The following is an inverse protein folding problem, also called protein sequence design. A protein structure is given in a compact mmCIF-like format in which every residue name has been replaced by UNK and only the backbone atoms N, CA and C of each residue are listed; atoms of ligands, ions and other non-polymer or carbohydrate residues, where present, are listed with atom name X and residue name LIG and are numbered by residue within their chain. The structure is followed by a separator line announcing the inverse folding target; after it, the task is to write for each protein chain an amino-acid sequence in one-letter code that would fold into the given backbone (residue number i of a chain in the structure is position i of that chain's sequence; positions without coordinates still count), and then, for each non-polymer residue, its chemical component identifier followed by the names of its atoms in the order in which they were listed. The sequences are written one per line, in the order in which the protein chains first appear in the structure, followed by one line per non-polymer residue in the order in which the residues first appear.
data_IF_730144222866
#
_entry.id   IF_730144222866
#
_cell.length_a   1.000
_cell.length_b   1.000
_cell.length_c   1.000
_cell.angle_alpha   90.00
_cell.angle_beta   90.00
_cell.angle_gamma   90.00
#
_symmetry.space_group_name_H-M   'P 1'
#
loop_
_entity.id
_entity.type
_entity.pdbx_description
1 polymer ?
#
# COMPACT_ATOMS: atom_id res chain seq x y z
N UNK A 1 23.35 17.54 1.81
CA UNK A 1 21.77 17.66 1.65
C UNK A 1 21.55 16.01 1.21
N UNK A 2 20.66 15.65 2.48
CA UNK A 2 20.43 14.64 2.72
C UNK A 2 18.95 14.00 2.07
N UNK A 3 19.17 13.63 0.81
CA UNK A 3 17.22 13.06 0.07
C UNK A 3 17.27 11.59 0.48
N UNK A 4 16.86 11.44 1.96
CA UNK A 4 15.88 10.45 2.11
C UNK A 4 14.37 10.55 1.85
N UNK A 5 13.58 10.21 0.93
CA UNK A 5 12.49 10.33 1.03
C UNK A 5 11.88 10.15 2.46
N UNK A 6 10.83 10.80 2.86
CA UNK A 6 10.11 10.71 4.40
C UNK A 6 9.12 9.86 4.03
N UNK A 7 9.13 8.42 4.75
CA UNK A 7 7.37 7.85 5.14
C UNK A 7 7.97 6.38 4.64
N UNK A 8 8.92 5.65 4.31
CA UNK A 8 9.09 4.31 3.79
C UNK A 8 8.56 3.70 4.79
N UNK A 9 7.61 2.37 4.06
CA UNK A 9 7.59 1.26 4.83
C UNK A 9 7.22 0.19 4.08
N UNK A 10 7.06 -1.05 4.91
CA UNK A 10 6.74 -2.61 4.37
C UNK A 10 4.92 -2.37 5.00
N UNK A 11 4.31 -2.60 3.67
CA UNK A 11 2.92 -2.69 4.29
C UNK A 11 2.15 -3.75 3.86
N UNK A 12 1.47 -4.78 4.73
CA UNK A 12 1.02 -5.58 3.90
C UNK A 12 -0.64 -4.99 4.03
N UNK A 13 -1.34 -5.39 2.72
CA UNK A 13 -2.99 -4.82 2.39
C UNK A 13 -3.59 -6.08 2.67
N UNK A 14 -4.91 -5.87 3.28
CA UNK A 14 -5.66 -6.92 3.22
C UNK A 14 -7.02 -6.33 2.73
N UNK A 15 -8.17 -7.22 2.16
CA UNK A 15 -9.52 -6.94 2.18
C UNK A 15 -9.97 -7.88 2.89
N UNK A 16 -10.89 -8.04 3.65
CA UNK A 16 -11.81 -8.96 4.91
C UNK A 16 -10.47 -9.96 5.48
N UNK A 17 -10.44 -11.34 5.39
CA UNK A 17 -9.46 -12.05 5.44
C UNK A 17 -8.16 -12.27 4.10
N UNK A 18 -8.59 -11.70 2.97
CA UNK A 18 -7.75 -11.73 1.96
C UNK A 18 -6.83 -11.04 1.54
N UNK A 19 -5.30 -11.68 1.31
CA UNK A 19 -4.36 -10.62 1.15
C UNK A 19 -4.62 -10.11 -0.13
N UNK A 20 -4.28 -9.15 -0.27
CA UNK A 20 -3.82 -8.34 -1.83
C UNK A 20 -2.91 -8.14 -2.14
N UNK A 21 -1.81 -7.78 -0.87
CA UNK A 21 -0.20 -8.02 -1.04
C UNK A 21 0.38 -8.41 0.59
N UNK A 22 1.68 -8.89 0.40
CA UNK A 22 1.75 -9.68 2.04
C UNK A 22 2.97 -8.77 2.71
N UNK A 23 3.56 -8.05 1.90
CA UNK A 23 5.11 -7.46 2.06
C UNK A 23 5.56 -6.33 1.37
N UNK A 24 4.62 -5.26 0.86
CA UNK A 24 4.98 -4.51 -0.12
C UNK A 24 5.47 -3.18 0.63
N UNK A 25 7.06 -2.89 -0.28
CA UNK A 25 8.29 -1.89 -0.16
C UNK A 25 8.34 -0.22 -1.10
N UNK A 26 7.63 0.06 0.15
CA UNK A 26 7.44 2.02 -0.36
C UNK A 26 8.55 2.77 -0.85
N UNK A 27 10.20 2.31 -0.24
CA UNK A 27 11.23 2.65 -0.28
C UNK A 27 11.76 2.81 -1.87
N UNK A 28 11.35 4.23 -2.18
CA UNK A 28 12.48 4.61 -3.11
C UNK A 28 13.19 6.13 -3.78
N UNK A 29 14.12 6.65 -3.41
CA UNK A 29 14.48 7.55 -3.01
C UNK A 29 14.22 8.40 -4.58
N UNK A 30 13.95 8.03 -5.95
CA UNK A 30 13.63 8.89 -7.08
C UNK A 30 12.55 8.96 -7.59
N UNK A 31 11.48 8.45 -6.80
CA UNK A 31 10.13 8.61 -6.66
C UNK A 31 9.59 9.73 -6.81
N UNK A 32 8.67 10.11 -8.44
CA UNK A 32 7.95 11.20 -8.77
C UNK A 32 6.58 11.01 -8.14
N UNK A 33 6.17 10.00 -8.45
CA UNK A 33 4.80 9.34 -8.13
C UNK A 33 5.20 7.70 -8.41
N UNK A 34 4.47 6.75 -6.90
CA UNK A 34 4.46 5.57 -6.99
C UNK A 34 3.58 5.14 -8.13
N UNK A 35 2.75 5.54 -9.25
CA UNK A 35 1.54 5.44 -9.58
C UNK A 35 0.54 4.99 -8.52
N UNK A 36 -0.48 4.53 -9.56
CA UNK A 36 -1.51 3.32 -8.31
C UNK A 36 -1.42 1.81 -8.85
N UNK A 37 -1.84 1.31 -7.77
CA UNK A 37 -1.60 0.03 -7.33
C UNK A 37 -2.73 -0.94 -7.89
N UNK A 38 -2.95 -1.84 -8.47
CA UNK A 38 -3.61 -2.46 -8.99
C UNK A 38 -3.35 -4.10 -8.28
N UNK A 39 -4.71 -4.32 -7.42
CA UNK A 39 -4.65 -5.73 -7.32
C UNK A 39 -5.69 -6.70 -8.12
N UNK A 40 -5.72 -7.97 -8.05
CA UNK A 40 -6.09 -8.70 -8.92
C UNK A 40 -7.62 -9.00 -8.63
N UNK A 41 -8.80 -9.28 -9.63
CA UNK A 41 -9.52 -9.69 -8.78
C UNK A 41 -10.76 -10.42 -7.98
N UNK A 42 -10.89 -9.57 -6.54
CA UNK A 42 -11.64 -10.12 -6.02
C UNK A 42 -13.08 -9.51 -5.86
N UNK A 43 -13.95 -10.70 -5.92
CA UNK A 43 -15.57 -10.81 -5.73
C UNK A 43 -15.95 -9.63 -4.44
N UNK A 44 -15.97 -8.74 -4.48
CA UNK A 44 -16.61 -7.92 -3.54
C UNK A 44 -17.78 -8.48 -3.06
N UNK A 45 -18.39 -8.73 -1.92
CA UNK A 45 -19.46 -9.42 -1.55
C UNK A 45 -20.68 -7.84 -0.79
N UNK A 46 -21.62 -8.30 -0.88
CA UNK A 46 -22.30 -7.19 -0.12
C UNK A 46 -22.26 -6.99 1.24
N UNK A 47 -22.52 -5.81 1.39
CA UNK A 47 -21.96 -5.34 3.40
C UNK A 47 -20.41 -4.67 3.50
N UNK A 48 -20.27 -4.36 4.82
CA UNK A 48 -19.07 -4.08 4.93
C UNK A 48 -17.68 -5.30 4.80
N UNK A 49 -16.57 -4.95 4.45
CA UNK A 49 -15.38 -5.35 4.03
C UNK A 49 -14.21 -4.16 4.50
N UNK A 50 -13.25 -4.84 5.29
CA UNK A 50 -12.59 -3.94 6.04
C UNK A 50 -11.34 -4.10 4.85
N UNK A 51 -11.26 -3.01 4.46
CA UNK A 51 -9.66 -2.63 3.73
C UNK A 51 -8.63 -2.22 5.00
N UNK A 52 -7.30 -3.22 5.09
CA UNK A 52 -6.74 -2.79 5.98
C UNK A 52 -5.31 -2.88 5.49
N UNK A 53 -4.45 -1.70 5.92
CA UNK A 53 -2.48 -1.63 5.61
C UNK A 53 -2.39 -1.77 7.28
N UNK A 54 -1.31 -2.88 7.49
CA UNK A 54 -0.71 -3.57 8.47
C UNK A 54 1.10 -2.73 8.04
N UNK A 55 1.24 -2.31 9.07
CA UNK A 55 3.24 -1.56 8.99
C UNK A 55 3.77 -2.52 9.25
N UNK A 56 4.46 -3.43 8.74
CA UNK A 56 4.91 -4.79 8.96
C UNK A 56 6.83 -4.23 9.07
N UNK A 57 7.09 -3.21 9.28
CA UNK A 57 8.40 -2.54 9.13
C UNK A 57 8.32 -1.40 8.04
N UNK A 58 10.06 -0.81 7.97
CA UNK A 58 10.14 0.41 7.21
C UNK A 58 11.69 -0.02 6.87
N UNK A 59 11.85 0.27 5.76
CA UNK A 59 13.23 -0.20 4.71
C UNK A 59 14.47 0.36 6.07
N UNK A 60 15.84 0.00 6.45
CA UNK A 60 16.32 0.30 6.94
C UNK A 60 17.55 1.84 6.39
N UNK A 61 17.38 2.04 5.40
CA UNK A 61 17.92 3.36 4.55
C UNK A 61 16.81 4.44 4.94
N UNK A 62 15.85 4.28 4.99
CA UNK A 62 14.69 5.33 5.32
C UNK A 62 15.14 6.31 6.83
N UNK A 63 14.10 7.20 6.67
CA UNK A 63 14.23 7.82 7.82
C UNK A 63 12.80 7.51 8.47
N UNK A 64 13.05 6.49 9.67
CA UNK A 64 11.95 6.23 10.00
C UNK A 64 10.80 6.67 10.72
N UNK A 65 9.77 6.95 10.36
CA UNK A 65 8.44 7.53 10.73
C UNK A 65 7.22 6.25 10.75
N UNK A 66 7.31 5.35 10.30
CA UNK A 66 6.23 4.50 9.86
C UNK A 66 5.53 4.98 9.59
N UNK A 67 4.98 5.85 8.64
CA UNK A 67 3.80 6.61 7.58
C UNK A 67 3.80 5.89 6.62
N UNK A 68 2.16 5.43 6.26
CA UNK A 68 2.05 5.26 5.22
C UNK A 68 0.75 6.91 4.25
N UNK A 69 1.17 7.20 3.12
CA UNK A 69 0.24 8.51 2.55
C UNK A 69 -0.33 7.63 1.96
N UNK A 70 -1.88 8.02 1.77
CA UNK A 70 -2.82 7.06 0.85
C UNK A 70 -3.46 8.29 0.27
N UNK A 71 -3.32 8.50 -0.85
CA UNK A 71 -4.03 9.61 -1.69
C UNK A 71 -5.47 9.31 -2.05
N UNK A 72 -5.86 8.09 -2.85
CA UNK A 72 -6.59 7.35 -2.86
C UNK A 72 -7.44 6.10 -3.42
N UNK A 73 -8.29 5.44 -2.98
CA UNK A 73 -8.81 4.62 -3.16
C UNK A 73 -10.04 4.19 -4.08
N UNK A 74 -9.97 3.32 -5.19
CA UNK A 74 -10.89 2.95 -5.97
C UNK A 74 -11.36 2.00 -6.41
N UNK A 75 -12.70 1.29 -6.34
CA UNK A 75 -12.78 0.44 -6.97
C UNK A 75 -13.43 0.06 -8.30
N UNK A 76 -12.75 -0.49 -9.32
CA UNK A 76 -12.95 -0.33 -10.83
C UNK A 76 -13.57 -1.71 -10.62
N UNK A 77 -15.08 -2.03 -11.64
CA UNK A 77 -15.55 -2.97 -12.32
C UNK A 77 -13.94 -3.57 -12.82
N UNK A 78 -14.57 -4.76 -12.91
CA UNK A 78 -13.73 -5.48 -13.89
C UNK A 78 -14.45 -5.95 -15.41
N UNK A 79 -14.52 -5.30 -16.50
CA UNK A 79 -15.52 -5.94 -17.65
C UNK A 79 -14.82 -7.26 -17.59
N UNK A 80 -16.17 -7.89 -18.20
CA UNK A 80 -16.10 -9.38 -18.56
C UNK A 80 -15.31 -9.81 -19.87
#
# INVERSE_FOLDING_TARGET
MINRAAGDVIVKISLDDGVLDDSRELYDTDVTTTGGFVFENRKLKSGKQPLRFDILGANPKAIQSFMVGIDDVRWVPQDR
#
